data_IF_678657643402
#
_entry.id   IF_678657643402
#
_cell.length_a   1.000
_cell.length_b   1.000
_cell.length_c   1.000
_cell.angle_alpha   90.00
_cell.angle_beta   90.00
_cell.angle_gamma   90.00
#
_symmetry.space_group_name_H-M   'P 1'
#
loop_
_entity.id
_entity.type
_entity.pdbx_description
1 polymer ?
#
# COMPACT_ATOMS: atom_id res chain seq x y z
N UNK A 1 17.34 12.84 -3.94
CA UNK A 1 16.73 12.21 -4.67
C UNK A 1 15.50 13.07 -4.38
N UNK A 2 14.39 13.09 -5.29
CA UNK A 2 12.96 14.23 -5.27
C UNK A 2 12.32 13.19 -4.72
N UNK A 3 11.36 13.98 -3.33
CA UNK A 3 10.39 12.62 -2.61
C UNK A 3 9.19 12.28 -3.81
N UNK A 4 8.94 10.94 -4.03
CA UNK A 4 7.46 10.93 -4.68
C UNK A 4 6.65 11.41 -4.23
N UNK A 5 5.51 12.30 -4.84
CA UNK A 5 4.34 12.88 -4.92
C UNK A 5 3.28 11.55 -4.54
N UNK A 6 2.65 12.35 -3.54
CA UNK A 6 1.20 11.14 -3.64
C UNK A 6 0.55 11.01 -4.91
N UNK A 7 0.45 11.98 -5.35
CA UNK A 7 -0.07 11.60 -6.92
C UNK A 7 0.34 10.41 -7.64
N UNK A 8 1.74 10.42 -7.40
CA UNK A 8 2.60 9.41 -8.33
C UNK A 8 2.83 8.00 -7.54
N UNK A 9 2.61 8.13 -6.37
CA UNK A 9 2.46 6.67 -5.14
C UNK A 9 1.03 6.05 -5.82
N UNK A 10 0.11 6.86 -5.80
CA UNK A 10 -1.09 6.13 -5.73
C UNK A 10 -1.94 5.69 -7.33
N UNK A 11 -0.94 6.33 -8.61
CA UNK A 11 -1.30 6.17 -9.62
C UNK A 11 -0.98 4.64 -10.50
N UNK A 12 0.26 4.39 -9.60
CA UNK A 12 0.68 2.58 -9.72
C UNK A 12 -1.05 1.61 -8.95
N UNK A 13 -1.68 2.77 -7.75
CA UNK A 13 -2.82 1.59 -7.34
C UNK A 13 -3.98 1.58 -8.08
N UNK A 14 -4.25 2.32 -9.16
CA UNK A 14 -5.64 3.12 -9.58
C UNK A 14 -5.39 1.67 -10.68
N UNK A 15 -4.61 1.78 -11.73
CA UNK A 15 -4.13 0.83 -12.23
C UNK A 15 -4.80 -0.89 -12.08
N UNK A 16 -4.76 -1.05 -10.96
CA UNK A 16 -5.21 -2.88 -10.29
C UNK A 16 -7.00 -2.30 -9.90
N UNK A 17 -7.38 -1.19 -9.56
CA UNK A 17 -8.84 -1.22 -9.02
C UNK A 17 -9.56 -0.92 -10.08
N UNK A 18 -9.13 -0.93 -11.81
CA UNK A 18 -10.06 -0.84 -12.93
C UNK A 18 -11.55 -1.81 -12.63
N UNK A 19 -11.12 -2.77 -12.47
CA UNK A 19 -11.76 -4.43 -12.26
C UNK A 19 -12.78 -4.37 -11.51
N UNK A 20 -13.21 -3.99 -10.20
CA UNK A 20 -13.92 -4.15 -9.24
C UNK A 20 -14.37 -3.03 -8.26
N UNK A 21 -14.25 -1.88 -8.49
CA UNK A 21 -14.56 -0.53 -7.53
C UNK A 21 -15.68 0.51 -8.10
N UNK A 22 -16.58 0.86 -7.34
CA UNK A 22 -17.48 1.74 -7.36
C UNK A 22 -17.20 2.93 -6.65
N UNK A 23 -16.20 3.35 -6.47
CA UNK A 23 -15.59 4.31 -5.60
C UNK A 23 -14.12 4.73 -5.98
N UNK A 24 -13.83 5.55 -7.19
CA UNK A 24 -12.35 5.87 -6.87
C UNK A 24 -11.41 6.42 -5.74
N UNK A 25 -10.21 6.12 -5.98
CA UNK A 25 -9.54 5.98 -5.16
C UNK A 25 -9.88 7.32 -3.41
N UNK A 26 -10.27 8.30 -4.06
CA UNK A 26 -10.76 9.46 -3.31
C UNK A 26 -11.81 10.08 -3.41
N UNK A 27 -12.78 8.82 -3.99
CA UNK A 27 -14.35 9.15 -4.11
C UNK A 27 -14.91 9.64 -2.73
N UNK A 28 -14.26 9.14 -1.44
CA UNK A 28 -14.76 9.76 -0.69
C UNK A 28 -14.15 10.87 0.43
N UNK A 29 -13.65 11.70 -0.17
CA UNK A 29 -13.28 13.12 -0.29
C UNK A 29 -14.35 14.07 -0.79
N UNK A 30 -15.69 14.55 -0.32
CA UNK A 30 -16.15 14.98 -0.56
C UNK A 30 -15.91 16.50 -1.28
N UNK A 31 -16.17 17.59 -1.95
CA UNK A 31 -16.20 18.63 -1.69
C UNK A 31 -16.49 19.92 -0.44
N UNK A 32 -17.30 19.13 0.49
CA UNK A 32 -17.01 20.28 1.85
C UNK A 32 -15.56 19.19 2.56
N UNK A 33 -15.05 18.35 2.54
CA UNK A 33 -14.23 17.58 3.04
C UNK A 33 -12.84 18.46 2.16
N UNK A 34 -12.83 18.93 0.80
CA UNK A 34 -12.12 19.18 0.66
C UNK A 34 -11.74 20.95 0.64
N UNK A 35 -13.20 21.20 1.17
CA UNK A 35 -13.34 22.78 1.61
C UNK A 35 -12.54 23.04 3.48
N UNK A 36 -13.24 22.14 4.04
CA UNK A 36 -12.65 21.73 5.62
C UNK A 36 -10.74 21.92 5.07
N UNK A 37 -10.29 21.06 4.33
CA UNK A 37 -8.84 20.93 3.94
C UNK A 37 -8.25 21.98 3.90
N UNK A 38 -8.74 22.98 2.80
CA UNK A 38 -8.31 23.87 2.68
C UNK A 38 -8.43 24.93 3.41
N UNK A 39 -9.75 25.16 4.57
CA UNK A 39 -9.54 25.79 5.37
C UNK A 39 -8.53 25.69 6.20
N UNK A 40 -8.24 24.67 6.52
CA UNK A 40 -6.89 24.29 7.42
C UNK A 40 -5.09 24.76 6.86
N UNK A 41 -5.52 24.44 5.54
CA UNK A 41 -4.39 24.66 4.48
C UNK A 41 -3.98 26.18 4.79
N UNK A 42 -4.48 27.42 4.88
CA UNK A 42 -4.50 28.65 4.94
C UNK A 42 -4.79 29.32 5.92
N UNK A 43 -4.97 28.18 7.44
CA UNK A 43 -4.89 28.69 8.79
C UNK A 43 -3.11 28.08 8.90
N UNK A 44 -2.98 27.37 8.27
CA UNK A 44 -1.24 27.01 8.47
C UNK A 44 -0.30 27.52 7.16
N UNK A 45 -0.59 29.26 6.55
CA UNK A 45 0.49 29.64 6.29
C UNK A 45 1.54 30.09 6.93
N UNK A 46 2.32 29.36 7.53
CA UNK A 46 3.48 30.01 8.11
C UNK A 46 4.10 31.18 6.99
N UNK A 47 4.56 32.13 7.61
CA UNK A 47 5.30 33.91 6.67
C UNK A 47 6.67 32.85 6.78
N UNK A 48 7.15 32.81 5.43
CA UNK A 48 8.45 32.38 5.21
C UNK A 48 9.74 33.40 4.54
N UNK A 49 10.97 33.23 4.76
CA UNK A 49 11.86 34.26 4.11
C UNK A 49 13.03 33.11 3.05
N UNK A 50 13.03 33.16 2.22
CA UNK A 50 13.49 32.32 0.73
C UNK A 50 14.75 33.05 0.01
N UNK A 51 15.76 32.67 -0.32
CA UNK A 51 16.50 33.21 -0.47
C UNK A 51 16.26 33.11 -2.80
N UNK A 52 16.59 34.06 -2.77
CA UNK A 52 16.18 34.03 -4.81
C UNK A 52 17.17 32.93 -5.60
N UNK A 53 17.87 33.22 -5.33
CA UNK A 53 19.17 32.28 -5.85
C UNK A 53 20.22 31.30 -4.72
N UNK A 54 21.16 30.41 -4.95
CA UNK A 54 22.18 30.36 -4.42
C UNK A 54 23.58 31.36 -4.46
N UNK A 55 23.40 32.20 -5.80
CA UNK A 55 24.31 32.96 -5.81
C UNK A 55 23.95 34.21 -5.72
N UNK A 56 22.95 34.44 -5.19
CA UNK A 56 22.61 36.35 -4.91
C UNK A 56 21.69 36.21 -3.07
N UNK A 57 21.89 36.90 -1.97
CA UNK A 57 21.92 36.90 -1.08
C UNK A 57 20.08 37.75 -1.48
N UNK A 58 19.59 37.86 -2.54
CA UNK A 58 18.10 39.06 -2.26
C UNK A 58 17.35 37.80 -1.74
N UNK A 59 16.56 38.32 -1.08
CA UNK A 59 15.72 36.90 0.18
C UNK A 59 14.50 37.95 -0.57
N UNK A 60 12.54 36.81 -0.91
CA UNK A 60 11.64 37.26 -0.82
C UNK A 60 10.76 36.63 0.05
N UNK A 61 9.93 37.23 0.99
CA UNK A 61 8.54 37.40 1.65
C UNK A 61 7.91 36.08 0.84
N UNK A 62 7.34 34.91 1.20
CA UNK A 62 6.52 33.94 1.21
C UNK A 62 5.83 33.15 2.10
N UNK A 63 5.00 32.09 2.25
CA UNK A 63 4.51 31.14 3.06
C UNK A 63 4.65 29.88 3.00
N UNK A 64 4.36 28.99 4.03
CA UNK A 64 4.44 27.70 3.17
C UNK A 64 3.24 27.20 2.53
N UNK A 65 2.04 27.41 2.30
CA UNK A 65 1.40 27.03 1.27
C UNK A 65 1.86 27.49 -0.45
N UNK A 66 2.39 29.08 -0.19
CA UNK A 66 2.52 29.26 -1.47
C UNK A 66 4.05 28.71 -2.10
N UNK A 67 4.49 27.76 -1.34
CA UNK A 67 6.31 27.35 -1.47
C UNK A 67 5.68 26.02 -1.74
N UNK A 68 4.81 25.72 -1.04
CA UNK A 68 4.11 23.99 -1.93
C UNK A 68 3.29 24.06 -2.90
N UNK A 69 2.71 24.78 -2.93
CA UNK A 69 2.27 25.09 -4.78
C UNK A 69 3.31 25.25 -5.74
N UNK A 70 4.21 25.71 -5.55
CA UNK A 70 5.17 26.27 -6.41
C UNK A 70 5.80 25.02 -6.70
N UNK A 71 6.59 23.84 -6.30
CA UNK A 71 7.03 22.91 -5.81
C UNK A 71 6.00 22.09 -6.38
N UNK A 72 5.27 21.66 -6.05
CA UNK A 72 4.10 20.77 -6.73
C UNK A 72 4.17 21.41 -8.34
N UNK A 73 4.13 22.46 -8.97
CA UNK A 73 3.90 22.93 -10.06
C UNK A 73 5.30 23.05 -10.81
N UNK A 74 6.46 22.79 -10.07
CA UNK A 74 8.12 22.77 -10.81
C UNK A 74 7.93 20.79 -11.07
N UNK A 75 6.78 20.39 -9.86
CA UNK A 75 7.51 18.94 -10.68
C UNK A 75 6.76 18.03 -11.23
N UNK A 76 5.37 18.90 -11.52
CA UNK A 76 4.02 18.26 -12.63
C UNK A 76 4.53 18.54 -13.92
N UNK A 77 4.91 19.91 -13.70
CA UNK A 77 5.63 20.93 -15.20
C UNK A 77 4.76 21.69 -15.52
N UNK A 78 3.33 21.79 -14.88
CA UNK A 78 2.95 23.18 -15.45
C UNK A 78 2.23 23.97 -14.39
N UNK A 79 1.60 24.65 -14.54
CA UNK A 79 1.03 25.74 -13.14
C UNK A 79 -0.58 25.22 -12.95
N UNK A 80 -0.75 24.77 -11.99
CA UNK A 80 -2.12 24.32 -11.75
C UNK A 80 -2.85 25.43 -11.56
N UNK A 81 -2.18 26.52 -10.15
CA UNK A 81 -2.54 27.80 -9.97
C UNK A 81 -1.33 28.42 -9.19
N UNK A 82 -1.73 29.71 -8.89
CA UNK A 82 -0.89 30.52 -7.67
C UNK A 82 -1.80 31.46 -7.10
N UNK A 83 -1.11 31.48 -5.78
CA UNK A 83 -1.85 32.29 -4.98
C UNK A 83 -1.38 33.72 -4.86
N UNK A 84 -0.77 34.33 -5.32
CA UNK A 84 -0.28 35.78 -5.12
C UNK A 84 -0.77 36.36 -6.56
N UNK A 85 -1.29 35.79 -7.52
CA UNK A 85 -1.64 36.32 -8.49
C UNK A 85 -3.43 36.46 -8.11
N UNK A 86 -4.10 36.14 -7.24
CA UNK A 86 -5.61 36.17 -7.05
C UNK A 86 -5.73 37.18 -6.42
N UNK A 87 -4.98 38.40 -5.80
CA UNK A 87 -5.19 39.09 -5.02
C UNK A 87 -6.65 40.04 -4.53
N UNK A 88 -7.23 40.17 -5.68
CA UNK A 88 -8.27 41.11 -5.66
C UNK A 88 -10.12 40.50 -5.77
N UNK A 89 -10.38 39.73 -5.60
CA UNK A 89 -11.79 39.65 -5.11
C UNK A 89 -12.01 37.50 -5.08
N UNK A 90 -11.02 36.90 -4.81
CA UNK A 90 -11.27 35.47 -4.86
C UNK A 90 -11.37 34.24 -3.84
N UNK A 91 -12.27 33.46 -3.15
CA UNK A 91 -11.88 33.03 -1.95
C UNK A 91 -11.08 31.85 -1.90
N UNK A 92 -10.10 32.17 -1.40
CA UNK A 92 -8.48 31.25 -1.65
C UNK A 92 -8.78 29.84 -1.15
N UNK A 93 -9.79 29.38 -0.42
CA UNK A 93 -10.12 27.90 -0.10
C UNK A 93 -10.95 27.40 -1.35
N UNK A 94 -11.91 28.21 -1.99
CA UNK A 94 -12.54 27.92 -3.17
C UNK A 94 -11.96 27.25 -3.87
N UNK A 95 -10.79 28.25 -4.24
CA UNK A 95 -9.45 27.95 -5.64
C UNK A 95 -9.05 26.17 -4.96
N UNK A 96 -8.82 26.16 -3.91
CA UNK A 96 -7.77 24.79 -3.30
C UNK A 96 -9.48 23.83 -3.48
N UNK A 97 -10.26 24.02 -3.01
CA UNK A 97 -11.36 22.90 -3.06
C UNK A 97 -12.00 22.81 -4.57
N UNK A 98 -11.59 23.07 -5.67
CA UNK A 98 -11.40 22.75 -6.72
C UNK A 98 -10.16 22.39 -7.34
N UNK A 99 -9.53 22.25 -6.52
CA UNK A 99 -7.80 21.29 -7.18
C UNK A 99 -8.42 19.74 -6.91
N UNK A 100 -7.60 19.08 -8.47
CA UNK A 100 -7.44 17.49 -8.06
C UNK A 100 -7.36 16.78 -6.99
N UNK A 101 -8.14 16.06 -6.19
CA UNK A 101 -7.90 15.54 -4.82
C UNK A 101 -6.55 15.03 -4.19
N UNK A 102 -6.22 14.68 -5.36
CA UNK A 102 -4.35 13.80 -5.70
C UNK A 102 -3.93 15.21 -5.67
N UNK A 103 -3.82 16.47 -6.11
CA UNK A 103 -3.09 17.28 -6.01
C UNK A 103 -3.56 18.09 -4.69
N UNK A 104 -4.23 17.85 -4.40
CA UNK A 104 -4.86 18.78 -2.95
C UNK A 104 -3.76 18.24 -1.86
N UNK A 105 -3.91 16.28 -1.98
CA UNK A 105 -2.93 15.67 -1.19
C UNK A 105 -1.46 16.23 -1.26
N UNK A 106 -0.88 16.17 -2.62
CA UNK A 106 0.30 16.45 -3.02
C UNK A 106 0.47 17.69 -2.00
N UNK A 107 -0.15 19.06 -1.87
CA UNK A 107 -0.13 20.17 -1.65
C UNK A 107 0.13 19.97 -0.10
N UNK A 108 -0.95 19.13 0.40
CA UNK A 108 -0.69 18.80 1.67
C UNK A 108 0.58 18.42 2.66
N UNK A 109 1.16 16.94 1.51
CA UNK A 109 2.06 16.45 2.15
C UNK A 109 3.37 17.57 1.81
N UNK A 110 3.53 18.88 0.86
CA UNK A 110 4.26 19.62 0.39
C UNK A 110 4.34 20.95 1.36
N UNK A 111 3.16 21.11 1.83
CA UNK A 111 2.80 22.12 3.12
C UNK A 111 3.92 21.73 4.40
N UNK A 112 3.28 20.82 4.59
CA UNK A 112 3.76 20.09 5.85
C UNK A 112 5.86 19.93 5.96
N UNK A 113 6.13 19.57 4.73
CA UNK A 113 7.63 19.61 4.41
C UNK A 113 8.64 21.16 5.10
N UNK A 114 7.36 22.01 4.28
CA UNK A 114 7.70 23.50 4.90
C UNK A 114 7.40 24.29 6.26
N UNK A 115 6.57 23.74 6.93
CA UNK A 115 6.22 24.00 7.89
C UNK A 115 7.36 24.03 9.50
N UNK A 116 7.27 24.99 10.22
CA UNK A 116 7.86 24.69 11.27
C UNK A 116 7.84 23.64 12.23
N UNK A 117 9.07 23.39 13.32
CA UNK A 117 8.64 22.16 14.53
C UNK A 117 7.86 23.24 15.61
N UNK A 118 7.11 24.04 15.33
CA UNK A 118 6.11 24.78 16.34
C UNK A 118 4.81 23.78 16.92
N UNK A 119 4.50 23.68 17.87
CA UNK A 119 4.19 22.34 18.71
C UNK A 119 2.53 22.64 18.41
N UNK A 120 2.31 24.13 18.27
CA UNK A 120 1.15 24.22 18.06
C UNK A 120 0.54 24.91 16.36
N UNK A 121 1.43 25.98 16.00
CA UNK A 121 1.22 26.42 14.93
C UNK A 121 2.18 25.38 13.55
N UNK A 122 3.20 24.81 13.79
CA UNK A 122 3.98 24.26 13.09
C UNK A 122 3.48 22.55 12.86
N UNK A 123 4.30 21.80 12.16
CA UNK A 123 3.74 20.21 11.70
C UNK A 123 3.38 20.01 12.52
N UNK A 124 2.92 20.05 13.84
CA UNK A 124 2.11 18.73 15.03
C UNK A 124 0.98 19.64 14.63
N UNK A 125 0.61 20.59 14.95
CA UNK A 125 -0.82 21.37 15.09
C UNK A 125 -1.35 21.03 13.25
N UNK A 126 -0.46 21.41 12.35
CA UNK A 126 -1.39 20.96 10.80
C UNK A 126 -1.83 19.44 10.85
N UNK A 127 -0.95 18.51 11.02
CA UNK A 127 -1.14 17.32 11.10
C UNK A 127 -2.46 16.98 11.61
N UNK A 128 -2.35 17.33 13.34
CA UNK A 128 -3.92 17.09 14.21
C UNK A 128 -5.08 18.05 13.64
N UNK A 129 -4.80 18.64 12.63
CA UNK A 129 -6.37 19.44 12.32
C UNK A 129 -6.42 18.91 10.68
N UNK A 130 -5.69 18.51 9.96
CA UNK A 130 -5.62 17.77 9.12
C UNK A 130 -6.83 16.21 9.40
N UNK A 131 -5.96 15.54 10.41
CA UNK A 131 -6.57 14.33 10.48
C UNK A 131 -7.71 14.62 11.09
N UNK A 132 -7.78 15.85 12.32
CA UNK A 132 -9.63 16.03 12.93
C UNK A 132 -10.96 16.21 11.56
N UNK A 133 -10.64 16.92 10.60
CA UNK A 133 -11.20 16.74 9.12
C UNK A 133 -11.34 15.37 8.80
N UNK A 134 -10.40 14.52 8.39
CA UNK A 134 -10.80 12.84 7.77
C UNK A 134 -11.50 12.67 8.97
N UNK A 135 -11.27 12.20 10.28
CA UNK A 135 -12.01 11.79 11.11
C UNK A 135 -13.50 12.07 11.27
N UNK A 136 -13.48 13.58 11.18
CA UNK A 136 -15.02 14.09 11.36
C UNK A 136 -15.98 13.42 10.02
N UNK A 137 -15.09 13.61 8.84
CA UNK A 137 -16.01 13.33 7.92
C UNK A 137 -16.30 11.37 7.41
N UNK A 138 -15.74 10.92 8.39
CA UNK A 138 -15.01 9.34 7.89
C UNK A 138 -14.26 8.72 6.81
N UNK A 139 -13.65 9.77 6.59
CA UNK A 139 -12.59 9.80 5.54
C UNK A 139 -11.73 8.48 5.85
N UNK A 140 -11.12 7.45 5.52
CA UNK A 140 -10.36 6.66 5.63
C UNK A 140 -8.56 7.03 4.79
N UNK A 141 -8.46 8.56 6.17
CA UNK A 141 -7.25 8.74 5.54
C UNK A 141 -6.60 9.54 6.79
N UNK A 142 -5.23 8.66 7.07
CA UNK A 142 -4.69 9.00 7.84
C UNK A 142 -2.87 9.95 7.19
N UNK A 143 -2.72 11.01 8.10
CA UNK A 143 -1.93 11.69 7.47
C UNK A 143 -0.74 11.71 8.89
N UNK A 144 0.03 10.97 8.88
CA UNK A 144 1.33 10.56 9.53
C UNK A 144 2.84 10.81 8.62
N UNK A 145 3.70 11.51 9.25
CA UNK A 145 5.05 11.09 8.99
C UNK A 145 5.13 11.88 7.94
N UNK A 146 4.31 13.36 7.60
CA UNK A 146 4.21 13.72 6.36
C UNK A 146 3.50 13.24 5.34
N UNK A 147 3.01 12.29 5.66
CA UNK A 147 2.28 10.97 4.17
C UNK A 147 0.75 10.58 4.80
N UNK A 148 0.00 11.40 3.40
CA UNK A 148 -1.46 10.33 3.56
C UNK A 148 -0.93 9.23 3.07
N UNK A 149 -1.36 8.78 3.79
CA UNK A 149 -1.71 7.10 3.94
C UNK A 149 -3.44 6.52 4.42
N UNK A 150 -3.78 5.92 2.91
CA UNK A 150 -5.45 5.27 3.33
C UNK A 150 -5.73 4.19 4.93
N UNK A 151 -6.07 4.51 5.42
CA UNK A 151 -6.32 3.55 6.37
C UNK A 151 -7.81 2.40 6.44
N UNK A 152 -8.33 1.80 5.20
CA UNK A 152 -9.26 1.09 4.63
C UNK A 152 -9.15 -0.07 4.81
N UNK A 153 -9.73 -1.16 5.53
CA UNK A 153 -9.76 -2.61 5.38
C UNK A 153 -9.16 -2.93 3.77
N UNK A 154 -9.82 -2.56 3.01
CA UNK A 154 -9.33 -3.08 0.93
C UNK A 154 -8.05 -2.35 0.80
N UNK A 155 -7.46 -1.15 1.25
CA UNK A 155 -5.99 -0.91 1.05
C UNK A 155 -5.37 -1.48 1.59
N UNK A 156 -5.67 -2.17 3.29
CA UNK A 156 -4.92 -2.64 3.98
C UNK A 156 -4.41 -3.91 2.77
N UNK A 157 -5.41 -4.94 2.35
CA UNK A 157 -5.27 -6.16 2.06
C UNK A 157 -4.81 -6.27 0.36
N UNK A 158 -4.98 -4.80 -0.44
CA UNK A 158 -4.30 -4.43 -1.54
C UNK A 158 -3.00 -4.46 -0.87
N UNK A 159 -2.13 -4.02 -0.07
CA UNK A 159 -1.01 -3.58 0.66
C UNK A 159 -0.29 -4.55 0.68
N UNK A 160 -1.02 -6.13 1.32
CA UNK A 160 -0.63 -6.95 1.43
C UNK A 160 0.32 -7.69 0.48
N UNK A 161 -0.92 -7.50 0.05
CA UNK A 161 -0.43 -8.49 -1.80
C UNK A 161 0.58 -7.85 -2.45
N UNK A 162 0.62 -6.62 -2.26
CA UNK A 162 1.36 -5.92 -3.34
C UNK A 162 3.25 -6.00 -2.61
N UNK A 163 2.99 -5.70 -1.29
CA UNK A 163 4.26 -5.91 -0.48
C UNK A 163 5.03 -7.26 -0.52
N UNK A 164 3.65 -8.47 -0.58
CA UNK A 164 4.26 -9.70 -0.97
C UNK A 164 4.69 -10.19 -2.26
N UNK A 165 4.29 -9.49 -3.40
CA UNK A 165 4.87 -9.60 -4.55
C UNK A 165 6.27 -8.83 -5.23
N UNK A 166 6.08 -7.79 -4.14
CA UNK A 166 7.56 -6.86 -4.21
C UNK A 166 8.40 -7.38 -3.79
N UNK A 167 7.94 -8.19 -2.62
CA UNK A 167 9.28 -8.96 -1.65
C UNK A 167 9.58 -10.31 -2.75
N UNK A 168 9.31 -10.82 -3.16
CA UNK A 168 8.95 -11.89 -4.28
C UNK A 168 9.75 -11.75 -5.37
N UNK A 169 10.03 -10.58 -5.75
CA UNK A 169 10.11 -9.73 -7.20
C UNK A 169 11.86 -10.04 -6.67
N UNK A 170 11.77 -8.98 -5.18
CA UNK A 170 13.51 -8.57 -4.67
C UNK A 170 14.40 -9.66 -4.85
N UNK A 171 13.16 -11.03 -4.27
CA UNK A 171 14.39 -12.50 -3.90
C UNK A 171 14.23 -13.26 -5.89
N UNK A 172 13.14 -12.96 -6.38
CA UNK A 172 13.59 -13.43 -7.71
C UNK A 172 14.63 -12.74 -8.29
N UNK A 173 15.24 -11.66 -8.51
CA UNK A 173 16.16 -10.48 -8.91
C UNK A 173 17.24 -10.73 -8.26
N UNK A 174 17.30 -11.74 -6.72
CA UNK A 174 18.73 -12.02 -6.26
C UNK A 174 18.90 -13.54 -6.17
N UNK A 175 17.66 -14.58 -6.62
CA UNK A 175 17.93 -16.05 -6.85
C UNK A 175 16.94 -16.90 -7.64
N UNK A 176 16.54 -16.68 -8.90
CA UNK A 176 16.43 -17.33 -10.08
C UNK A 176 15.03 -18.70 -9.34
N UNK A 177 15.47 -18.98 -8.71
CA UNK A 177 14.38 -20.38 -8.16
C UNK A 177 13.28 -19.70 -7.53
N UNK A 178 12.89 -18.73 -7.31
CA UNK A 178 12.15 -17.58 -6.59
C UNK A 178 10.72 -17.42 -7.63
N UNK A 179 11.48 -17.81 -9.42
CA UNK A 179 10.80 -17.04 -10.78
C UNK A 179 9.51 -18.11 -10.69
N UNK A 180 9.46 -18.90 -10.06
CA UNK A 180 7.77 -19.55 -10.06
C UNK A 180 7.03 -19.11 -9.02
N UNK A 181 7.50 -18.88 -7.79
CA UNK A 181 7.00 -18.27 -6.55
C UNK A 181 6.20 -17.02 -7.47
N UNK A 182 6.81 -15.89 -7.64
CA UNK A 182 6.70 -15.01 -8.40
C UNK A 182 5.58 -14.81 -9.33
N UNK A 183 5.69 -15.55 -10.15
CA UNK A 183 4.88 -15.43 -11.86
C UNK A 183 3.54 -16.40 -11.11
N UNK A 184 3.48 -17.08 -10.21
CA UNK A 184 2.11 -17.65 -9.64
C UNK A 184 1.60 -17.13 -8.50
N UNK A 185 2.08 -16.00 -7.83
CA UNK A 185 1.73 -14.91 -6.91
C UNK A 185 0.96 -13.87 -7.38
N UNK A 186 1.79 -13.34 -9.02
CA UNK A 186 1.21 -12.52 -9.61
C UNK A 186 -0.19 -12.96 -10.39
N UNK A 187 0.21 -13.79 -10.82
CA UNK A 187 -1.35 -14.91 -11.75
C UNK A 187 -2.45 -14.75 -10.74
N UNK A 188 -2.60 -15.66 -9.58
CA UNK A 188 -3.33 -15.22 -8.47
C UNK A 188 -3.81 -14.02 -8.07
N UNK A 189 -3.28 -12.86 -7.80
CA UNK A 189 -3.90 -11.33 -7.48
C UNK A 189 -4.48 -11.16 -9.08
N UNK A 190 -3.85 -11.45 -10.37
CA UNK A 190 -4.66 -11.18 -11.43
C UNK A 190 -5.80 -11.56 -11.83
N UNK A 191 -5.63 -13.08 -11.17
CA UNK A 191 -7.51 -14.11 -11.38
C UNK A 191 -8.38 -13.46 -10.28
N UNK A 192 -7.76 -12.90 -8.97
CA UNK A 192 -8.73 -12.46 -8.07
C UNK A 192 -9.43 -11.40 -8.86
N UNK A 193 -8.34 -10.15 -8.96
CA UNK A 193 -9.16 -8.46 -9.51
C UNK A 193 -10.59 -8.79 -10.80
N UNK A 194 -9.80 -10.55 -11.51
CA UNK A 194 -11.34 -10.12 -13.02
C UNK A 194 -12.06 -11.22 -12.10
N UNK A 195 -12.18 -11.47 -10.76
CA UNK A 195 -13.49 -12.63 -10.80
C UNK A 195 -13.10 -13.94 -11.04
N UNK A 196 -11.43 -14.34 -11.63
CA UNK A 196 -11.46 -15.73 -12.09
C UNK A 196 -10.96 -16.80 -10.47
N UNK A 197 -11.85 -16.61 -9.47
CA UNK A 197 -11.75 -17.54 -7.78
C UNK A 197 -11.15 -18.72 -8.32
N UNK A 198 -11.09 -19.59 -8.70
CA UNK A 198 -10.96 -20.90 -8.66
C UNK A 198 -9.02 -20.69 -9.08
N UNK A 199 -9.14 -20.06 -9.99
CA UNK A 199 -7.93 -20.03 -10.88
C UNK A 199 -7.01 -19.24 -9.75
N UNK A 200 -7.52 -17.76 -9.10
CA UNK A 200 -6.64 -17.36 -8.25
C UNK A 200 -6.33 -18.16 -6.87
N UNK A 201 -6.96 -18.63 -5.96
CA UNK A 201 -6.85 -19.95 -5.31
C UNK A 201 -5.41 -20.84 -5.57
N UNK A 202 -5.66 -21.64 -6.77
CA UNK A 202 -5.06 -22.36 -7.23
C UNK A 202 -3.34 -22.28 -7.59
N UNK A 203 -3.34 -20.52 -8.32
CA UNK A 203 -1.64 -20.14 -8.35
C UNK A 203 -1.61 -19.39 -7.27
N UNK A 204 -2.25 -19.09 -6.32
CA UNK A 204 -1.76 -18.90 -4.87
C UNK A 204 -1.11 -20.13 -3.98
N UNK A 205 -1.52 -21.19 -4.35
CA UNK A 205 -1.34 -22.08 -3.60
C UNK A 205 -0.07 -23.09 -4.55
N UNK A 206 0.09 -22.86 -5.65
CA UNK A 206 1.20 -22.78 -6.43
C UNK A 206 2.49 -22.44 -5.86
N UNK A 207 2.22 -20.78 -5.60
CA UNK A 207 2.98 -19.87 -4.94
C UNK A 207 3.70 -20.50 -3.54
N UNK A 208 3.01 -20.52 -3.01
CA UNK A 208 2.77 -20.86 -1.54
C UNK A 208 3.91 -22.64 -1.39
N UNK A 209 3.52 -23.62 -2.35
CA UNK A 209 4.34 -24.79 -2.60
C UNK A 209 5.67 -24.11 -3.26
N UNK A 210 5.60 -23.27 -3.97
CA UNK A 210 7.25 -23.43 -4.84
C UNK A 210 8.06 -22.83 -3.81
N UNK A 211 7.30 -21.58 -3.09
CA UNK A 211 8.42 -21.17 -1.77
C UNK A 211 8.81 -22.31 -0.63
N UNK A 212 7.90 -23.08 -0.24
CA UNK A 212 8.37 -23.83 0.44
C UNK A 212 9.40 -25.10 -0.04
N UNK A 213 9.40 -25.08 -1.41
CA UNK A 213 10.43 -25.95 -2.48
C UNK A 213 11.80 -25.59 -2.51
N UNK A 214 11.82 -23.98 -2.83
CA UNK A 214 12.76 -23.32 -2.30
C UNK A 214 13.79 -22.97 -1.47
N UNK A 215 12.84 -23.15 -0.26
CA UNK A 215 13.34 -23.04 1.43
C UNK A 215 13.72 -24.59 1.61
N UNK A 216 12.95 -25.24 1.23
CA UNK A 216 14.01 -27.10 1.73
C UNK A 216 15.04 -27.43 0.90
N UNK A 217 15.19 -26.67 -0.58
CA UNK A 217 16.21 -27.01 -1.34
C UNK A 217 16.25 -28.19 -1.94
N UNK A 218 17.32 -29.14 -2.39
CA UNK A 218 17.21 -30.18 -3.16
C UNK A 218 16.33 -31.97 -2.49
N UNK A 219 15.83 -31.94 -3.72
CA UNK A 219 14.94 -33.21 -2.79
C UNK A 219 12.91 -32.86 -3.27
N UNK A 220 12.95 -31.65 -2.59
CA UNK A 220 11.58 -31.14 -2.43
C UNK A 220 10.77 -31.07 -3.74
N UNK A 221 11.20 -31.42 -4.78
CA UNK A 221 10.58 -30.93 -5.91
C UNK A 221 8.95 -31.80 -6.15
N UNK A 222 9.20 -32.93 -5.56
CA UNK A 222 8.42 -34.35 -5.65
C UNK A 222 7.39 -33.92 -4.59
N UNK A 223 7.53 -33.49 -3.58
CA UNK A 223 7.29 -33.67 -1.95
C UNK A 223 5.53 -32.82 -2.50
N UNK A 224 4.63 -33.11 -1.55
CA UNK A 224 3.55 -32.26 -1.35
C UNK A 224 3.59 -31.66 -0.21
N UNK A 225 3.00 -30.39 -0.38
CA UNK A 225 2.88 -28.88 0.60
C UNK A 225 2.90 -29.65 2.03
N UNK A 226 1.86 -30.89 2.30
CA UNK A 226 2.51 -31.20 3.78
C UNK A 226 3.31 -31.84 4.06
N UNK A 227 4.57 -32.22 3.45
CA UNK A 227 5.41 -32.98 3.59
C UNK A 227 6.60 -32.02 2.98
N UNK A 228 6.42 -30.74 2.42
CA UNK A 228 7.45 -29.64 2.81
C UNK A 228 7.35 -28.97 4.07
N UNK A 229 6.67 -28.76 4.44
CA UNK A 229 5.42 -28.26 5.57
C UNK A 229 6.77 -29.05 6.99
N UNK A 230 6.51 -30.40 6.50
CA UNK A 230 7.04 -31.23 7.88
C UNK A 230 8.41 -31.14 7.68
N UNK A 231 9.09 -31.44 6.68
CA UNK A 231 10.65 -30.87 6.30
C UNK A 231 11.28 -29.86 6.60
N UNK A 232 10.64 -28.82 6.17
CA UNK A 232 11.04 -27.34 7.05
C UNK A 232 10.79 -27.08 8.75
N UNK A 233 9.90 -27.67 9.87
CA UNK A 233 10.14 -27.41 10.72
C UNK A 233 11.11 -28.98 11.38
N UNK A 234 11.45 -29.74 10.65
CA UNK A 234 12.51 -30.51 10.99
C UNK A 234 13.51 -30.60 11.00
N UNK A 235 13.73 -29.53 9.91
CA UNK A 235 14.91 -28.11 9.99
C UNK A 235 14.95 -27.26 10.91
N UNK A 236 16.17 -26.52 11.16
CA UNK A 236 16.76 -25.42 11.42
C UNK A 236 16.35 -24.08 11.11
N UNK A 237 15.64 -24.53 9.93
CA UNK A 237 15.20 -23.07 9.39
C UNK A 237 13.93 -22.30 9.26
N UNK A 238 13.62 -22.29 10.86
CA UNK A 238 12.54 -21.65 11.52
C UNK A 238 12.36 -21.31 13.06
N UNK A 239 12.70 -20.45 13.16
CA UNK A 239 12.90 -19.84 14.93
C UNK A 239 11.42 -20.33 15.53
N UNK A 240 11.01 -20.71 15.89
CA UNK A 240 10.07 -20.90 16.39
C UNK A 240 9.96 -20.74 17.89
N UNK A 241 9.52 -19.77 18.75
CA UNK A 241 8.91 -19.59 20.54
C UNK A 241 8.92 -20.99 20.87
N UNK A 242 9.60 -20.95 22.06
CA UNK A 242 9.75 -22.10 23.16
C UNK A 242 8.42 -22.60 23.37
N UNK A 243 7.26 -21.46 23.71
CA UNK A 243 5.99 -22.32 24.04
C UNK A 243 5.19 -22.81 22.75
N UNK A 244 5.41 -22.71 21.68
CA UNK A 244 5.03 -23.29 20.22
C UNK A 244 5.31 -24.67 19.58
N UNK A 245 4.56 -25.36 20.60
CA UNK A 245 5.07 -26.65 19.11
C UNK A 245 5.22 -26.78 18.25
N UNK A 246 6.36 -27.11 17.35
CA UNK A 246 5.98 -27.40 16.07
C UNK A 246 4.56 -28.20 14.99
N UNK A 247 4.22 -29.30 15.52
CA UNK A 247 2.97 -30.05 14.64
C UNK A 247 1.81 -29.37 15.54
N UNK A 248 1.50 -28.32 16.38
CA UNK A 248 0.48 -27.54 16.53
C UNK A 248 0.26 -26.30 15.57
N UNK A 249 2.13 -25.54 15.81
CA UNK A 249 1.93 -24.62 13.97
C UNK A 249 1.60 -25.32 12.77
N UNK A 250 2.21 -26.50 12.77
CA UNK A 250 1.93 -27.12 11.09
C UNK A 250 0.33 -27.17 11.29
N UNK A 251 -0.83 -28.06 12.15
CA UNK A 251 -1.90 -27.96 11.51
C UNK A 251 -2.44 -26.80 12.06
N UNK A 252 -2.01 -25.72 12.93
CA UNK A 252 -3.22 -24.86 12.83
C UNK A 252 -2.84 -23.32 12.02
N UNK A 253 -1.65 -23.15 11.49
CA UNK A 253 -1.07 -22.37 10.49
C UNK A 253 -0.56 -22.53 9.24
N UNK A 254 0.32 -23.59 9.35
CA UNK A 254 1.35 -23.94 8.03
C UNK A 254 0.05 -24.62 6.96
N UNK A 255 -0.69 -25.81 7.35
CA UNK A 255 -1.48 -26.30 6.72
C UNK A 255 -2.66 -25.86 6.51
N UNK A 256 -2.78 -24.75 6.70
CA UNK A 256 -4.48 -23.80 6.80
C UNK A 256 -4.66 -23.45 5.04
N UNK A 257 -3.78 -22.79 4.50
CA UNK A 257 -3.88 -23.15 3.02
C UNK A 257 -3.98 -24.25 2.05
N UNK A 258 -3.19 -25.63 2.13
CA UNK A 258 -3.21 -26.24 1.63
C UNK A 258 -4.57 -26.97 2.05
N UNK A 259 -5.30 -26.56 3.02
CA UNK A 259 -6.43 -27.53 3.60
C UNK A 259 -7.35 -26.66 2.32
N UNK A 260 -7.62 -25.38 2.50
CA UNK A 260 -8.37 -24.20 1.28
C UNK A 260 -8.13 -24.80 0.31
N UNK A 261 -6.93 -24.90 -0.22
CA UNK A 261 -6.06 -25.37 -2.16
C UNK A 261 -7.30 -26.76 -2.49
N UNK A 262 -6.86 -27.78 -1.45
CA UNK A 262 -7.64 -29.11 -1.46
C UNK A 262 -8.98 -29.29 -1.50
N UNK A 263 -9.83 -28.34 -0.56
CA UNK A 263 -11.28 -28.25 -1.22
C UNK A 263 -11.74 -27.83 -2.64
N UNK A 264 -10.93 -26.80 -3.18
CA UNK A 264 -10.86 -26.11 -4.41
C UNK A 264 -10.24 -26.99 -5.39
N UNK A 265 -9.56 -27.82 -5.44
CA UNK A 265 -8.88 -28.71 -6.25
C UNK A 265 -9.55 -30.24 -6.69
N UNK A 266 -10.43 -30.48 -5.87
CA UNK A 266 -10.90 -31.98 -5.56
C UNK A 266 -11.67 -31.99 -6.83
N UNK A 267 -12.25 -31.17 -7.54
CA UNK A 267 -13.01 -31.13 -8.69
C UNK A 267 -12.84 -32.04 -9.79
N UNK A 268 -12.11 -32.95 -9.82
CA UNK A 268 -12.06 -33.99 -10.53
C UNK A 268 -13.29 -34.83 -10.43
N UNK A 269 -14.22 -34.71 -11.00
CA UNK A 269 -15.30 -35.52 -11.36
C UNK A 269 -16.23 -35.89 -10.53
N UNK A 270 -17.57 -35.07 -10.46
CA UNK A 270 -18.30 -35.85 -10.06
C UNK A 270 -19.51 -34.77 -9.05
N UNK A 271 -19.91 -34.14 -9.20
CA UNK A 271 -21.69 -33.54 -9.12
C UNK A 271 -21.67 -32.41 -7.84
N UNK A 272 -21.22 -31.51 -7.44
CA UNK A 272 -21.76 -30.01 -6.78
C UNK A 272 -20.62 -29.11 -7.08
N UNK A 273 -21.38 -27.88 -8.40
CA UNK A 273 -20.91 -26.98 -7.87
C UNK A 273 -20.60 -26.53 -6.89
N UNK A 274 -19.79 -26.33 -6.16
CA UNK A 274 -19.48 -25.16 -4.72
C UNK A 274 -18.44 -24.06 -5.50
N UNK A 275 -19.70 -23.43 -6.11
CA UNK A 275 -18.64 -21.73 -6.41
C UNK A 275 -17.73 -21.39 -5.51
N UNK A 276 -16.48 -21.05 -5.63
CA UNK A 276 -15.87 -20.53 -4.80
C UNK A 276 -16.03 -18.87 -4.34
N UNK A 277 -16.52 -18.46 -3.31
CA UNK A 277 -16.90 -16.88 -2.92
C UNK A 277 -15.97 -15.97 -3.01
N UNK A 278 -16.27 -14.81 -3.63
CA UNK A 278 -14.90 -13.42 -3.52
C UNK A 278 -14.08 -13.89 -2.26
N UNK A 279 -15.06 -13.68 -1.26
CA UNK A 279 -14.51 -13.47 0.15
C UNK A 279 -13.70 -14.66 0.11
N UNK A 280 -13.73 -16.12 0.06
CA UNK A 280 -12.74 -16.80 0.44
C UNK A 280 -11.97 -17.00 -0.53
N UNK A 281 -12.07 -17.08 -2.20
CA UNK A 281 -10.75 -16.34 -2.94
C UNK A 281 -10.08 -15.57 -2.24
N UNK A 282 -10.50 -14.48 -2.11
CA UNK A 282 -9.74 -13.50 -1.10
C UNK A 282 -8.80 -13.60 -0.15
N UNK A 283 -9.54 -14.31 0.82
CA UNK A 283 -8.69 -15.23 2.10
C UNK A 283 -7.47 -16.23 1.66
N UNK A 284 -7.88 -16.91 0.63
CA UNK A 284 -6.94 -17.65 0.22
C UNK A 284 -5.31 -16.70 -0.40
N UNK A 285 -5.91 -15.99 -1.14
CA UNK A 285 -4.65 -15.11 -1.93
C UNK A 285 -3.93 -14.17 -0.52
N UNK A 286 -4.96 -13.61 0.55
CA UNK A 286 -3.88 -12.80 1.64
C UNK A 286 -3.32 -13.83 2.26
N UNK A 287 -3.94 -15.43 2.15
CA UNK A 287 -2.85 -16.25 3.71
C UNK A 287 -2.38 -16.76 2.83
N UNK A 288 -1.49 -17.00 1.69
CA UNK A 288 -0.38 -17.23 1.02
C UNK A 288 0.51 -15.90 0.52
N UNK A 289 0.01 -14.42 0.61
CA UNK A 289 0.91 -13.41 0.34
C UNK A 289 1.25 -13.38 1.71
N UNK A 290 0.43 -14.07 3.28
CA UNK A 290 1.03 -13.66 4.76
C UNK A 290 1.93 -14.93 4.88
N UNK A 291 1.79 -16.47 4.76
CA UNK A 291 2.83 -17.30 4.91
C UNK A 291 3.59 -17.02 4.29
N UNK A 292 3.76 -16.72 2.69
CA UNK A 292 4.82 -16.29 1.76
C UNK A 292 5.99 -15.60 2.75
N UNK A 293 5.64 -14.47 3.02
CA UNK A 293 6.36 -13.33 3.27
C UNK A 293 7.01 -13.98 4.75
N UNK A 294 6.46 -14.50 5.93
CA UNK A 294 6.32 -15.27 6.84
C UNK A 294 7.93 -16.07 6.77
N UNK A 295 7.64 -16.89 5.98
CA UNK A 295 8.74 -18.25 5.52
C UNK A 295 9.83 -17.62 5.29
N UNK A 296 9.75 -16.82 4.00
CA UNK A 296 10.94 -15.89 3.35
C UNK A 296 11.37 -15.43 4.44
N UNK A 297 11.09 -14.56 5.69
CA UNK A 297 11.51 -13.45 6.12
C UNK A 297 12.56 -14.77 7.60
N UNK A 298 11.92 -15.39 7.92
CA UNK A 298 12.65 -16.66 8.71
C UNK A 298 13.58 -17.05 7.89
N UNK A 299 13.79 -17.45 6.63
CA UNK A 299 14.64 -18.65 5.53
C UNK A 299 15.85 -18.01 5.61
N UNK A 300 15.77 -16.47 4.91
CA UNK A 300 16.26 -15.30 4.43
C UNK A 300 17.21 -14.50 5.60
N UNK A 301 16.37 -14.16 6.34
CA UNK A 301 17.71 -13.25 7.96
C UNK A 301 17.96 -14.15 8.54
N UNK A 302 18.15 -15.27 8.37
CA UNK A 302 19.40 -16.67 9.01
C UNK A 302 20.23 -16.69 8.53
N UNK A 303 20.44 -15.92 7.37
CA UNK A 303 22.04 -15.69 6.95
C UNK A 303 22.87 -14.47 7.45
#
# INVERSE_FOLDING_TARGET
MKRRLFSQRYDALDRISETDLGDGLTDNVTLEVKRRLADVMLDFCEPLRVKSSRYDNTTYETDALSLAIEDLNDTIGYNLFSLGYMTYSYDEAAVLTNVFTPHLFDIIELQYDELSDDVENGKEGFRKEINRVFQEHDCPWLFTDGRLVKVDAKQFELDLKLKAIERMQELRDANPLYQGAYDELRKAVDFLGRGDYAEAVINAGKSYESVLKVICGPGAETESANGLIKRLLESDKLSLPESLKPEAFQNSVLLSFPIIRNKVAAHGSGATECEISAPMANLAVNLACALDTYLIQEATDIE
#
